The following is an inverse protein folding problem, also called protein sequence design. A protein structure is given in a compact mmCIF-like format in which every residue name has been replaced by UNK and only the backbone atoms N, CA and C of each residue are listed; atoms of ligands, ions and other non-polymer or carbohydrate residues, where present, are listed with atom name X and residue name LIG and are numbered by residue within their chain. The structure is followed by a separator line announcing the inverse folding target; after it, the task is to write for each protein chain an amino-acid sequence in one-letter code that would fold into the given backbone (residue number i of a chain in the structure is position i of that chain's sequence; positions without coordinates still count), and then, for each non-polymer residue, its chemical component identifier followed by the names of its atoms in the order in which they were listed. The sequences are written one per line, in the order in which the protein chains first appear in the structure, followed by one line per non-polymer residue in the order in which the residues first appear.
data_IF_770887455332
#
_entry.id   IF_770887455332
#
_cell.length_a   1.000
_cell.length_b   1.000
_cell.length_c   1.000
_cell.angle_alpha   90.00
_cell.angle_beta   90.00
_cell.angle_gamma   90.00
#
_symmetry.space_group_name_H-M   'P 1'
#
loop_
_entity.id
_entity.type
_entity.pdbx_description
1 polymer ?
#
# COMPACT_ATOMS: atom_id res chain seq x y z
N UNK A 1 -1.75 -20.92 -24.35
CA UNK A 1 -2.30 -21.07 -23.48
C UNK A 1 -1.99 -20.68 -22.06
N UNK A 2 -2.58 -20.01 -21.13
CA UNK A 2 -2.47 -19.84 -20.24
C UNK A 2 -1.88 -20.90 -19.19
N UNK A 3 -1.58 -20.71 -17.78
CA UNK A 3 -1.27 -21.87 -17.36
C UNK A 3 -2.57 -21.91 -16.36
N UNK A 4 -2.90 -23.23 -16.28
CA UNK A 4 -4.17 -23.37 -15.06
C UNK A 4 -4.08 -22.55 -13.78
N UNK A 5 -2.82 -21.89 -13.62
CA UNK A 5 -2.78 -21.33 -12.46
C UNK A 5 -2.97 -20.05 -12.21
N UNK A 6 -3.41 -19.12 -13.57
CA UNK A 6 -3.33 -18.15 -13.70
C UNK A 6 -4.94 -17.47 -13.30
N UNK A 7 -4.72 -16.37 -12.46
CA UNK A 7 -6.16 -15.63 -11.67
C UNK A 7 -6.35 -14.52 -13.24
N UNK A 8 -7.27 -14.30 -13.73
CA UNK A 8 -8.15 -12.90 -14.71
C UNK A 8 -8.71 -12.51 -13.31
N UNK A 9 -8.29 -11.34 -13.34
CA UNK A 9 -8.54 -10.82 -12.04
C UNK A 9 -9.11 -9.07 -12.24
N UNK A 10 -9.76 -8.22 -11.45
CA UNK A 10 -10.37 -6.89 -11.32
C UNK A 10 -10.01 -6.54 -9.89
N UNK A 11 -9.15 -5.15 -9.92
CA UNK A 11 -9.24 -4.06 -8.83
C UNK A 11 -9.83 -3.08 -8.41
N UNK A 12 -9.84 -2.89 -7.11
CA UNK A 12 -10.07 -1.68 -6.55
C UNK A 12 -9.71 -1.16 -5.63
N UNK A 13 -9.75 -0.23 -5.15
CA UNK A 13 -9.06 0.50 -4.27
C UNK A 13 -10.25 1.03 -2.62
N UNK A 14 -10.49 1.10 -1.25
CA UNK A 14 -11.05 1.15 -0.74
C UNK A 14 -11.89 2.35 -0.19
N UNK A 15 -11.19 3.86 -0.65
CA UNK A 15 -11.55 4.82 -0.52
C UNK A 15 -11.98 5.40 -2.08
N UNK A 16 -11.78 4.67 -3.00
CA UNK A 16 -12.20 5.03 -4.70
C UNK A 16 -13.66 4.01 -4.98
N UNK A 17 -13.72 3.78 -4.21
CA UNK A 17 -15.44 2.73 -4.40
C UNK A 17 -16.21 2.39 -3.05
N UNK A 18 -15.77 2.67 -1.87
CA UNK A 18 -16.60 2.00 -0.68
C UNK A 18 -17.70 3.21 -0.23
N UNK A 19 -17.74 4.00 -0.17
CA UNK A 19 -18.24 4.76 0.47
C UNK A 19 -18.57 5.00 1.91
N UNK A 20 -19.61 5.44 2.25
CA UNK A 20 -20.08 4.66 3.83
C UNK A 20 -19.44 5.89 4.99
N UNK A 21 -19.08 7.33 4.35
CA UNK A 21 -18.30 7.87 4.98
C UNK A 21 -19.55 8.20 6.77
N UNK A 22 -18.33 8.34 7.78
CA UNK A 22 -19.10 8.10 9.12
C UNK A 22 -20.31 6.77 9.77
N UNK A 23 -20.07 5.97 8.65
CA UNK A 23 -20.74 4.47 8.79
C UNK A 23 -19.98 3.42 9.82
N UNK A 24 -20.81 2.46 10.30
CA UNK A 24 -20.37 1.03 11.37
C UNK A 24 -19.15 2.05 11.86
N UNK A 25 -19.42 2.82 12.92
CA UNK A 25 -18.00 3.23 13.36
C UNK A 25 -16.58 3.66 12.75
N UNK A 26 -16.42 3.87 11.55
CA UNK A 26 -15.33 4.40 10.64
C UNK A 26 -15.22 5.40 11.52
N UNK A 27 -13.10 5.58 11.12
CA UNK A 27 -13.00 6.74 11.74
C UNK A 27 -12.28 7.41 10.57
N UNK A 28 -12.03 8.77 10.58
CA UNK A 28 -11.51 9.86 9.92
C UNK A 28 -10.29 9.15 9.53
N UNK A 29 -10.69 9.24 7.64
CA UNK A 29 -9.26 8.92 7.11
C UNK A 29 -8.78 9.74 6.41
N UNK A 30 -7.20 10.15 6.15
CA UNK A 30 -6.41 10.90 5.28
C UNK A 30 -7.36 11.48 4.16
N UNK A 31 -7.62 10.98 3.30
CA UNK A 31 -8.63 10.46 2.53
C UNK A 31 -9.98 11.63 2.61
N UNK A 32 -10.78 11.47 3.59
CA UNK A 32 -12.14 12.24 4.01
C UNK A 32 -11.28 13.33 4.23
N UNK A 33 -10.40 13.90 5.22
CA UNK A 33 -10.24 15.44 5.55
C UNK A 33 -9.14 16.18 3.78
N UNK A 34 -9.22 15.51 3.06
CA UNK A 34 -8.25 15.87 1.89
C UNK A 34 -9.10 17.47 1.64
N UNK A 35 -7.82 18.22 0.71
CA UNK A 35 -8.49 19.22 -0.45
C UNK A 35 -9.34 18.87 -1.53
N UNK A 36 -10.41 18.67 -1.33
CA UNK A 36 -11.22 18.36 -3.07
C UNK A 36 -11.76 19.86 -3.54
N UNK A 37 -10.97 19.43 -4.56
CA UNK A 37 -11.49 20.96 -5.66
C UNK A 37 -12.44 20.99 -6.12
N UNK A 38 -13.32 22.12 -6.44
CA UNK A 38 -14.61 22.45 -6.80
C UNK A 38 -14.67 21.88 -8.15
N UNK A 39 -16.38 20.95 -8.01
CA UNK A 39 -16.02 20.16 -9.40
C UNK A 39 -15.76 18.61 -9.33
N UNK A 40 -15.18 18.62 -8.56
CA UNK A 40 -14.64 16.81 -8.19
C UNK A 40 -15.04 16.16 -7.25
N UNK A 41 -15.28 14.83 -7.38
CA UNK A 41 -16.18 14.13 -6.51
C UNK A 41 -15.00 14.04 -5.03
N UNK A 42 -15.57 13.57 -3.97
CA UNK A 42 -14.95 13.17 -3.05
C UNK A 42 -15.38 11.59 -2.78
N UNK A 43 -14.37 11.18 -2.02
CA UNK A 43 -14.62 9.48 -1.64
C UNK A 43 -15.54 9.44 -0.36
N UNK A 44 -16.88 10.37 0.18
CA UNK A 44 -17.52 9.84 0.84
C UNK A 44 -18.73 9.04 0.64
N UNK A 45 -19.17 9.32 -0.75
CA UNK A 45 -19.76 8.05 -1.30
C UNK A 45 -19.46 7.52 -2.20
N UNK A 46 -18.48 7.63 -3.15
CA UNK A 46 -18.00 7.13 -4.65
C UNK A 46 -18.10 6.43 -5.48
N UNK A 47 -18.30 5.09 -5.11
CA UNK A 47 -19.34 4.30 -6.54
C UNK A 47 -20.37 3.35 -5.12
N UNK A 48 -20.24 3.47 -4.08
CA UNK A 48 -21.34 2.98 -2.92
C UNK A 48 -20.98 2.14 -2.70
N UNK A 49 -19.98 1.05 -3.03
CA UNK A 49 -20.07 -0.46 -2.82
C UNK A 49 -19.84 -0.82 -1.49
N UNK A 50 -19.75 -0.18 -0.38
CA UNK A 50 -19.90 -0.07 1.25
C UNK A 50 -21.85 -0.84 1.45
N UNK A 51 -22.85 -0.02 0.42
CA UNK A 51 -24.11 -0.33 0.21
C UNK A 51 -24.52 -1.82 -0.43
N UNK A 52 -24.05 -1.42 -1.95
CA UNK A 52 -23.78 -2.31 -3.11
C UNK A 52 -23.04 -3.70 -3.36
N UNK A 53 -22.72 -4.20 -2.12
CA UNK A 53 -21.64 -5.18 -1.75
C UNK A 53 -22.09 -6.51 -2.58
N UNK A 54 -23.31 -6.63 -2.18
CA UNK A 54 -23.90 -8.16 -3.23
C UNK A 54 -24.16 -7.57 -4.84
N UNK A 55 -24.93 -7.04 -4.67
CA UNK A 55 -24.65 -6.12 -5.79
C UNK A 55 -23.50 -6.81 -7.14
N UNK A 56 -22.18 -5.99 -6.52
CA UNK A 56 -20.60 -5.55 -6.94
C UNK A 56 -20.74 -7.53 -7.28
N UNK A 57 -20.91 -8.21 -6.26
CA UNK A 57 -20.19 -9.60 -6.35
C UNK A 57 -21.16 -10.47 -7.27
N UNK A 58 -22.32 -10.22 -7.81
CA UNK A 58 -23.19 -10.88 -8.42
C UNK A 58 -22.43 -10.77 -10.10
N UNK A 59 -21.99 -9.48 -9.95
CA UNK A 59 -21.53 -8.80 -11.47
C UNK A 59 -20.22 -8.83 -12.22
N UNK A 60 -19.71 -9.50 -10.85
CA UNK A 60 -17.66 -9.84 -10.62
C UNK A 60 -17.94 -11.61 -11.20
N UNK A 61 -18.83 -12.05 -10.91
CA UNK A 61 -19.27 -13.94 -10.59
C UNK A 61 -19.61 -13.86 -12.16
N UNK A 62 -20.93 -12.95 -12.41
CA UNK A 62 -20.73 -12.85 -13.81
C UNK A 62 -20.47 -12.51 -14.90
N UNK A 63 -19.16 -11.69 -14.84
CA UNK A 63 -17.96 -11.09 -16.08
C UNK A 63 -17.40 -12.42 -15.59
N UNK A 64 -17.43 -13.27 -14.64
CA UNK A 64 -16.68 -14.86 -14.24
C UNK A 64 -15.02 -14.29 -14.15
N UNK A 65 -15.02 -13.60 -13.15
CA UNK A 65 -13.67 -13.12 -12.65
C UNK A 65 -13.20 -14.30 -11.57
N UNK A 66 -11.54 -14.77 -11.89
CA UNK A 66 -11.17 -15.60 -11.25
C UNK A 66 -10.61 -14.83 -9.97
N UNK A 67 -10.42 -13.79 -10.05
CA UNK A 67 -9.94 -13.30 -8.81
C UNK A 67 -10.07 -11.92 -8.60
N UNK A 68 -10.70 -11.45 -7.17
CA UNK A 68 -10.72 -10.21 -7.30
C UNK A 68 -9.61 -9.30 -5.71
N UNK A 69 -9.09 -8.77 -6.25
CA UNK A 69 -8.43 -8.26 -6.04
C UNK A 69 -8.68 -6.57 -4.87
N UNK A 70 -8.98 -6.15 -3.81
CA UNK A 70 -9.58 -4.83 -3.22
C UNK A 70 -8.46 -4.45 -1.86
N UNK A 71 -8.81 -3.71 -1.55
CA UNK A 71 -7.46 -3.24 -0.12
C UNK A 71 -8.52 -2.56 0.94
N UNK A 72 -8.14 -2.75 2.19
CA UNK A 72 -8.85 -2.72 3.24
C UNK A 72 -8.63 -1.07 3.51
N UNK A 73 -9.86 -0.69 4.19
CA UNK A 73 -9.72 0.76 4.68
C UNK A 73 -8.97 0.41 6.43
N UNK A 74 -8.17 1.10 6.42
CA UNK A 74 -7.31 0.94 7.35
C UNK A 74 -8.34 1.48 9.01
N UNK A 75 -9.32 2.43 8.67
CA UNK A 75 -9.90 3.24 9.54
C UNK A 75 -11.39 3.14 9.92
N UNK A 76 -11.89 1.63 9.15
CA UNK A 76 -12.94 1.20 8.88
C UNK A 76 -12.76 0.05 9.86
N UNK A 77 -10.97 -0.88 10.15
CA UNK A 77 -10.92 -1.74 10.70
C UNK A 77 -10.55 -1.33 12.08
N UNK A 78 -9.83 -0.61 12.65
CA UNK A 78 -9.43 0.35 13.42
C UNK A 78 -9.79 1.59 13.68
N UNK A 79 -11.13 2.28 13.26
CA UNK A 79 -11.61 3.14 14.12
C UNK A 79 -10.46 4.56 13.63
N UNK A 80 -10.46 4.82 14.75
CA UNK A 80 -9.14 5.96 15.01
C UNK A 80 -7.85 5.84 14.67
N UNK A 81 -7.76 4.30 14.54
CA UNK A 81 -6.15 3.54 14.27
C UNK A 81 -5.72 2.52 15.22
N UNK A 82 -6.35 2.64 16.42
CA UNK A 82 -5.92 1.98 17.72
C UNK A 82 -6.61 0.05 18.19
N UNK A 83 -7.94 0.76 18.17
CA UNK A 83 -8.53 -0.29 18.36
C UNK A 83 -9.55 -1.26 17.71
N UNK A 84 -9.25 -2.13 17.14
CA UNK A 84 -10.60 -2.85 16.57
C UNK A 84 -12.00 -2.30 16.60
N UNK A 85 -12.58 -2.45 15.32
CA UNK A 85 -13.92 -1.73 14.82
C UNK A 85 -14.95 -2.91 14.25
N UNK A 86 -15.75 -3.64 15.22
CA UNK A 86 -16.01 -4.52 14.78
C UNK A 86 -16.98 -4.54 13.55
N UNK A 87 -17.99 -4.11 13.46
CA UNK A 87 -18.37 -3.60 12.57
C UNK A 87 -17.92 -3.31 10.75
N UNK A 88 -16.95 -2.63 10.94
CA UNK A 88 -15.62 -2.60 10.07
C UNK A 88 -15.14 -3.98 9.54
N UNK A 89 -15.18 -5.31 10.57
CA UNK A 89 -14.44 -6.19 10.32
C UNK A 89 -15.36 -7.60 9.70
N UNK A 90 -16.72 -6.95 10.11
CA UNK A 90 -18.09 -7.42 9.62
C UNK A 90 -18.72 -7.12 7.93
N UNK A 91 -18.08 -5.97 7.78
CA UNK A 91 -18.35 -5.62 6.23
C UNK A 91 -17.29 -6.55 5.58
N UNK A 92 -16.02 -6.50 6.06
CA UNK A 92 -14.78 -7.50 5.23
C UNK A 92 -14.87 -8.91 5.00
N UNK A 93 -15.58 -9.33 5.90
CA UNK A 93 -16.00 -10.75 6.01
C UNK A 93 -17.06 -11.18 5.26
N UNK A 94 -18.69 -10.06 4.71
CA UNK A 94 -19.07 -10.24 4.02
C UNK A 94 -18.73 -10.34 2.30
N UNK A 95 -17.64 -9.36 2.16
CA UNK A 95 -17.14 -9.27 1.15
C UNK A 95 -16.56 -10.35 0.62
N UNK A 96 -15.31 -10.75 1.53
CA UNK A 96 -14.57 -11.92 1.38
C UNK A 96 -15.48 -13.42 1.28
N UNK A 97 -16.64 -13.56 2.23
CA UNK A 97 -17.41 -14.66 2.21
C UNK A 97 -18.16 -14.58 0.78
N UNK A 98 -18.92 -13.26 0.23
CA UNK A 98 -19.60 -13.51 -1.12
C UNK A 98 -18.67 -13.57 -2.10
N UNK A 99 -17.12 -13.59 -2.01
CA UNK A 99 -16.29 -13.68 -3.07
C UNK A 99 -16.35 -14.74 -3.31
N UNK A 100 -16.16 -15.68 -2.25
CA UNK A 100 -15.71 -17.13 -1.99
C UNK A 100 -17.19 -18.13 -2.26
N UNK A 101 -18.26 -17.70 -1.77
CA UNK A 101 -19.17 -18.23 -2.41
C UNK A 101 -19.53 -18.49 -3.76
N UNK A 102 -18.77 -17.39 -4.54
CA UNK A 102 -18.67 -17.13 -5.90
C UNK A 102 -17.61 -17.93 -6.73
N UNK A 103 -16.67 -18.18 -5.75
CA UNK A 103 -15.45 -18.95 -6.37
C UNK A 103 -14.64 -17.83 -6.77
N UNK A 104 -14.83 -16.56 -6.51
CA UNK A 104 -13.82 -15.77 -6.84
C UNK A 104 -13.04 -15.66 -5.43
N UNK A 105 -11.07 -15.19 -5.91
CA UNK A 105 -10.15 -15.61 -4.59
C UNK A 105 -10.29 -14.32 -4.32
N UNK A 106 -10.26 -13.76 -2.93
CA UNK A 106 -9.92 -12.60 -2.65
C UNK A 106 -8.40 -12.41 -2.25
N UNK A 107 -7.80 -11.25 -2.76
CA UNK A 107 -6.59 -10.72 -2.87
C UNK A 107 -6.67 -9.14 -1.74
N UNK A 108 -6.84 -9.45 -0.52
CA UNK A 108 -6.52 -7.65 -0.29
C UNK A 108 -5.36 -6.75 0.01
N UNK A 109 -5.55 -6.52 -0.18
CA UNK A 109 -4.09 -5.19 -0.03
C UNK A 109 -4.62 -4.30 1.44
N UNK A 110 -3.44 -4.43 2.26
CA UNK A 110 -3.53 -4.11 3.47
C UNK A 110 -3.42 -2.26 3.60
N UNK A 111 -2.73 -1.53 2.66
CA UNK A 111 -2.56 -0.02 2.67
C UNK A 111 -2.78 0.20 1.06
N UNK A 112 -3.59 1.42 0.99
CA UNK A 112 -3.91 1.77 -0.25
C UNK A 112 -4.12 3.29 0.21
N UNK A 113 -3.33 4.06 0.34
CA UNK A 113 -2.93 5.40 0.32
C UNK A 113 -3.56 5.94 1.67
N UNK A 114 -4.54 5.90 2.14
CA UNK A 114 -5.23 6.22 3.19
C UNK A 114 -4.73 5.30 4.63
N UNK A 115 -4.77 6.44 5.55
CA UNK A 115 -4.43 6.20 7.00
C UNK A 115 -5.30 6.80 8.00
N UNK A 116 -5.37 6.41 9.45
CA UNK A 116 -5.89 7.35 10.16
C UNK A 116 -5.73 8.69 10.55
N UNK A 117 -6.51 10.06 10.35
CA UNK A 117 -6.07 11.36 10.36
C UNK A 117 -5.96 11.13 12.25
N UNK A 118 -6.41 10.56 12.67
CA UNK A 118 -6.07 10.80 14.30
C UNK A 118 -4.44 10.46 14.73
N UNK A 119 -3.68 9.01 13.99
CA UNK A 119 -2.22 9.07 14.11
C UNK A 119 -1.52 9.92 13.11
N UNK A 120 -1.75 10.64 12.21
CA UNK A 120 -1.47 12.09 11.67
C UNK A 120 -1.49 13.09 12.76
N UNK A 121 -2.95 13.34 13.62
CA UNK A 121 -2.59 14.06 14.81
C UNK A 121 -1.91 13.74 15.81
N UNK A 122 -1.74 12.57 16.02
CA UNK A 122 -1.18 12.30 17.37
C UNK A 122 0.43 12.34 17.27
N UNK A 123 1.28 12.34 16.24
CA UNK A 123 2.54 11.78 15.94
C UNK A 123 2.64 12.37 14.78
N UNK A 124 2.22 12.63 13.59
CA UNK A 124 2.67 12.84 12.20
C UNK A 124 2.56 11.59 11.41
N UNK A 125 1.92 10.61 11.92
CA UNK A 125 1.61 9.72 10.90
C UNK A 125 2.89 8.56 10.40
N UNK A 126 3.17 8.14 9.38
CA UNK A 126 4.34 7.78 8.35
C UNK A 126 5.49 8.38 9.21
N UNK A 127 5.79 9.66 9.48
CA UNK A 127 6.21 10.59 9.63
C UNK A 127 7.18 10.11 10.93
N UNK A 128 6.33 9.25 11.77
CA UNK A 128 6.90 8.74 13.30
C UNK A 128 7.24 7.46 12.92
N UNK A 129 8.37 6.92 13.57
CA UNK A 129 8.42 4.98 14.16
C UNK A 129 7.39 4.31 14.40
N UNK A 130 7.06 5.87 14.74
CA UNK A 130 6.06 4.75 16.01
C UNK A 130 4.66 4.13 15.18
N UNK A 131 4.44 4.74 14.08
CA UNK A 131 3.28 3.94 12.97
C UNK A 131 3.74 2.59 12.68
N UNK A 132 4.43 1.90 12.77
CA UNK A 132 5.39 0.85 12.24
C UNK A 132 4.05 -0.32 13.52
N UNK A 133 4.57 -0.11 14.85
CA UNK A 133 4.06 -0.91 15.29
C UNK A 133 2.06 -0.48 15.17
N UNK A 134 1.69 0.62 14.76
CA UNK A 134 0.37 1.07 14.99
C UNK A 134 -0.14 -0.15 13.21
N UNK A 135 0.63 0.22 12.45
CA UNK A 135 0.49 -0.70 11.64
C UNK A 135 0.71 -2.23 10.99
N UNK A 136 1.42 -2.42 11.80
CA UNK A 136 1.64 -4.08 12.08
C UNK A 136 0.54 -4.23 13.36
N UNK A 137 -0.09 -3.95 14.14
CA UNK A 137 -0.76 -4.62 15.08
C UNK A 137 -2.66 -4.79 13.90
N UNK A 138 -2.95 -3.67 13.00
CA UNK A 138 -3.64 -3.20 12.44
C UNK A 138 -3.67 -4.49 10.95
N UNK A 139 -2.66 -4.97 10.77
CA UNK A 139 -1.93 -5.93 9.95
C UNK A 139 -2.76 -7.35 10.56
N UNK A 140 -1.85 -7.58 11.82
CA UNK A 140 -2.28 -8.44 12.50
C UNK A 140 -4.01 -8.67 12.90
N UNK A 141 -4.76 -8.02 13.25
CA UNK A 141 -6.25 -7.54 13.30
C UNK A 141 -6.48 -8.60 11.80
N UNK A 142 -6.23 -7.72 10.82
CA UNK A 142 -6.61 -7.99 9.74
C UNK A 142 -6.21 -9.57 9.65
N UNK A 143 -4.94 -10.20 9.84
CA UNK A 143 -4.58 -11.86 9.44
C UNK A 143 -5.70 -12.72 10.60
N UNK A 144 -5.98 -12.41 11.61
CA UNK A 144 -6.48 -13.07 13.26
C UNK A 144 -7.77 -13.15 12.55
N UNK A 145 -8.47 -12.37 11.31
CA UNK A 145 -10.06 -12.37 11.45
C UNK A 145 -10.04 -12.48 10.12
N UNK A 146 -9.25 -12.75 8.80
CA UNK A 146 -9.44 -13.10 7.55
C UNK A 146 -8.42 -14.15 7.07
N UNK A 147 -7.50 -14.37 7.94
CA UNK A 147 -6.19 -15.47 7.12
C UNK A 147 -6.75 -17.26 7.44
N UNK A 148 -7.83 -17.22 7.67
CA UNK A 148 -8.54 -18.98 7.80
C UNK A 148 -8.99 -19.24 6.14
N UNK A 149 -9.36 -17.83 5.86
CA UNK A 149 -9.90 -18.25 4.48
C UNK A 149 -9.34 -17.43 3.16
N UNK A 150 -8.34 -16.21 3.31
CA UNK A 150 -7.56 -15.49 2.52
C UNK A 150 -6.37 -15.82 2.73
N UNK A 151 -5.68 -16.56 1.52
CA UNK A 151 -4.21 -17.00 0.95
C UNK A 151 -3.61 -15.80 0.57
N UNK A 152 -3.88 -14.86 -0.55
CA UNK A 152 -2.86 -13.72 -1.42
C UNK A 152 -3.17 -12.88 -0.05
N UNK A 153 -1.94 -11.71 -0.48
CA UNK A 153 -2.17 -10.60 0.77
C UNK A 153 -1.00 -9.03 0.19
N UNK A 154 -1.54 -8.09 0.20
CA UNK A 154 -1.04 -7.41 -0.68
C UNK A 154 -0.83 -6.13 0.51
N UNK A 155 0.54 -6.12 1.26
CA UNK A 155 1.45 -5.02 1.94
C UNK A 155 1.36 -3.68 1.61
N UNK A 156 1.59 -3.14 0.76
CA UNK A 156 1.58 -1.92 0.62
C UNK A 156 1.39 -1.80 -1.10
N UNK A 157 0.64 -0.78 -1.14
CA UNK A 157 0.05 -0.61 -2.95
C UNK A 157 1.00 0.76 -3.22
N UNK A 158 1.43 0.56 -3.44
CA UNK A 158 2.30 1.90 -4.75
C UNK A 158 2.68 2.77 -3.84
N UNK A 159 4.42 2.57 -2.70
CA UNK A 159 5.17 3.14 -2.11
C UNK A 159 5.47 4.73 -2.61
N UNK A 160 5.53 4.52 -3.80
CA UNK A 160 6.45 6.06 -4.23
C UNK A 160 5.74 6.98 -4.43
N UNK A 161 4.03 7.25 -4.94
CA UNK A 161 3.06 7.56 -4.81
C UNK A 161 2.33 7.74 -3.48
N UNK A 162 2.22 6.91 -3.05
CA UNK A 162 1.85 7.44 -1.53
C UNK A 162 2.14 8.49 -0.93
N UNK A 163 4.02 8.39 -0.78
CA UNK A 163 5.11 9.00 -0.02
C UNK A 163 5.06 10.31 -0.66
N UNK A 164 4.72 10.68 -1.82
CA UNK A 164 4.49 11.75 -2.69
C UNK A 164 3.26 12.48 -2.67
N UNK A 165 2.35 11.86 -2.51
CA UNK A 165 1.03 12.59 -2.68
C UNK A 165 0.70 13.00 -0.69
N UNK A 166 0.73 14.17 -0.93
CA UNK A 166 0.90 14.96 0.56
C UNK A 166 -0.68 14.76 1.32
N UNK A 167 -1.35 14.61 0.07
CA UNK A 167 -3.33 15.06 0.28
C UNK A 167 -3.73 13.23 1.12
N UNK A 168 -3.08 13.01 0.53
CA UNK A 168 -3.34 11.39 1.22
C UNK A 168 -2.22 10.79 2.21
N UNK A 169 -1.07 11.25 2.49
CA UNK A 169 -0.36 11.13 3.80
C UNK A 169 -0.32 12.03 4.75
N UNK A 170 -0.57 12.73 4.64
CA UNK A 170 -0.79 14.07 5.83
C UNK A 170 0.57 15.13 6.13
N UNK A 171 1.40 14.10 5.26
CA UNK A 171 2.47 15.72 5.19
C UNK A 171 2.53 16.81 4.43
N UNK A 172 1.56 17.91 5.27
CA UNK A 172 1.81 19.47 4.46
C UNK A 172 2.79 20.24 4.87
N UNK A 173 4.12 19.75 4.88
CA UNK A 173 5.52 20.29 4.70
C UNK A 173 5.58 21.29 3.53
N UNK A 174 5.88 22.67 3.98
CA UNK A 174 5.97 23.60 3.34
C UNK A 174 7.45 23.48 2.80
N UNK A 175 8.32 23.52 3.51
CA UNK A 175 9.30 23.75 3.05
C UNK A 175 10.35 22.67 2.05
N UNK A 176 10.86 23.28 1.21
CA UNK A 176 11.10 21.71 0.09
C UNK A 176 12.20 20.84 0.73
N UNK A 177 13.10 21.27 1.41
CA UNK A 177 14.03 20.33 2.20
C UNK A 177 13.26 19.64 3.00
N UNK A 178 12.92 19.50 4.12
CA UNK A 178 12.04 18.59 4.86
C UNK A 178 10.88 18.30 4.58
N UNK A 179 10.41 18.55 3.06
CA UNK A 179 9.13 17.51 2.61
C UNK A 179 10.18 16.53 2.08
N UNK A 180 10.77 16.48 1.75
CA UNK A 180 12.00 15.63 1.05
C UNK A 180 12.46 14.60 1.97
N UNK A 181 13.07 15.12 3.35
CA UNK A 181 13.55 14.31 4.31
C UNK A 181 12.13 13.56 4.67
N UNK A 182 11.27 14.43 5.19
CA UNK A 182 9.78 13.49 5.77
C UNK A 182 9.55 12.57 4.64
N UNK A 183 9.57 12.98 3.26
CA UNK A 183 9.21 11.64 2.36
C UNK A 183 10.24 10.34 3.02
N UNK A 184 11.07 10.99 2.70
CA UNK A 184 11.69 9.63 2.83
C UNK A 184 12.40 8.35 4.03
N UNK A 185 12.21 9.62 4.96
CA UNK A 185 11.08 8.52 5.96
C UNK A 185 10.27 8.11 6.55
N UNK A 186 9.63 8.55 5.68
CA UNK A 186 8.19 7.79 5.98
C UNK A 186 8.11 6.65 5.00
N UNK A 187 9.01 6.60 3.65
CA UNK A 187 9.37 5.59 2.91
C UNK A 187 10.36 4.22 3.19
N UNK A 188 11.10 5.20 4.62
CA UNK A 188 11.87 3.52 5.14
C UNK A 188 11.02 3.54 6.70
N UNK A 189 10.55 3.75 6.70
CA UNK A 189 9.23 3.84 8.02
C UNK A 189 8.18 2.27 7.51
N UNK A 190 7.52 3.36 6.23
CA UNK A 190 6.99 2.00 5.43
C UNK A 190 7.41 0.33 5.36
N UNK A 191 8.73 0.85 4.60
CA UNK A 191 9.62 -0.57 4.30
C UNK A 191 9.94 -1.36 5.75
N UNK A 192 10.06 -0.80 7.03
CA UNK A 192 10.18 -1.40 7.96
C UNK A 192 8.36 -1.96 8.56
N UNK A 193 7.55 -1.14 8.50
CA UNK A 193 6.13 -2.00 8.76
C UNK A 193 5.90 -3.14 7.72
N UNK A 194 6.11 -3.23 6.64
CA UNK A 194 6.20 -3.99 5.50
C UNK A 194 6.36 -5.35 5.94
N UNK A 195 7.61 -5.38 6.12
CA UNK A 195 9.15 -6.87 6.95
C UNK A 195 8.54 -6.88 8.28
N UNK A 196 8.09 -5.81 9.64
CA UNK A 196 7.40 -6.82 10.42
C UNK A 196 6.60 -7.19 10.65
N UNK A 197 5.32 -6.68 9.24
CA UNK A 197 4.39 -7.26 8.72
C UNK A 197 4.06 -8.96 8.31
N UNK A 198 4.88 -8.42 7.67
CA UNK A 198 5.24 -10.31 6.80
C UNK A 198 5.79 -11.12 7.61
N UNK A 199 6.34 -10.81 8.50
CA UNK A 199 6.93 -11.45 9.98
C UNK A 199 5.88 -12.29 10.77
N UNK A 200 5.13 -11.16 11.12
CA UNK A 200 3.50 -11.46 11.77
C UNK A 200 2.74 -12.51 10.82
N UNK A 201 3.05 -12.24 9.82
CA UNK A 201 1.83 -13.01 8.81
C UNK A 201 2.36 -14.66 8.64
N UNK A 202 3.86 -14.92 8.65
CA UNK A 202 4.16 -16.18 8.38
C UNK A 202 3.66 -17.23 10.24
N UNK A 203 3.49 -16.27 11.40
CA UNK A 203 3.31 -16.90 12.27
C UNK A 203 1.67 -17.43 12.12
N UNK A 204 0.83 -16.34 11.39
CA UNK A 204 -0.91 -16.35 11.55
C UNK A 204 -1.28 -17.42 10.43
N UNK A 205 -0.59 -16.86 9.17
CA UNK A 205 -1.27 -17.61 7.91
C UNK A 205 -0.06 -17.98 7.14
N UNK A 206 0.22 -19.63 7.69
CA UNK A 206 1.51 -19.83 7.29
C UNK A 206 1.36 -20.67 6.05
N UNK A 207 0.08 -20.67 5.58
CA UNK A 207 -0.05 -21.77 4.08
C UNK A 207 -0.51 -20.36 2.57
N UNK A 208 -0.53 -18.85 3.30
CA UNK A 208 -0.89 -17.90 2.51
C UNK A 208 0.13 -17.48 1.58
N UNK A 209 0.56 -16.19 0.70
CA UNK A 209 1.65 -15.67 0.01
C UNK A 209 1.38 -14.19 0.21
N UNK A 210 2.28 -13.36 0.81
CA UNK A 210 2.32 -12.13 1.13
C UNK A 210 3.24 -10.81 0.13
N UNK A 211 3.09 -9.63 -0.35
CA UNK A 211 3.94 -9.21 -0.49
C UNK A 211 3.58 -7.83 -0.94
N UNK A 212 4.85 -6.59 -1.45
CA UNK A 212 4.32 -5.69 -1.66
C UNK A 212 4.08 -6.06 -3.54
N UNK A 213 3.12 -4.62 -3.85
CA UNK A 213 2.70 -3.84 -5.31
C UNK A 213 3.41 -2.57 -5.33
N UNK A 214 4.34 -2.82 -6.14
CA UNK A 214 4.90 -1.73 -6.56
C UNK A 214 4.37 -1.01 -7.91
N UNK A 215 4.24 0.01 -8.35
CA UNK A 215 4.08 0.80 -9.18
C UNK A 215 5.87 1.02 -9.95
N UNK A 216 5.39 0.27 -11.42
CA UNK A 216 6.62 -0.37 -11.85
C UNK A 216 6.88 0.28 -13.57
N UNK A 217 7.92 0.94 -14.06
CA UNK A 217 7.34 1.59 -15.71
C UNK A 217 8.81 0.88 -16.52
N UNK A 218 9.05 0.45 -17.51
CA UNK A 218 9.84 -0.11 -18.26
C UNK A 218 10.83 2.05 -18.40
N UNK A 219 11.77 1.56 -18.22
CA UNK A 219 12.98 3.14 -18.18
C UNK A 219 13.64 3.07 -19.06
N UNK A 220 13.44 3.74 -20.35
CA UNK A 220 14.28 3.82 -21.60
C UNK A 220 14.84 4.94 -21.65
N UNK A 221 16.08 5.11 -22.07
CA UNK A 221 17.02 6.27 -22.31
C UNK A 221 16.64 6.86 -23.66
N UNK A 222 16.63 8.62 -23.74
CA UNK A 222 15.75 8.84 -25.14
C UNK A 222 17.14 8.20 -26.60
N UNK A 223 18.59 8.37 -25.91
CA UNK A 223 19.10 8.10 -27.18
C UNK A 223 20.64 6.84 -26.49
N UNK A 224 21.28 6.34 -27.00
CA UNK A 224 22.47 5.61 -27.00
C UNK A 224 23.17 6.42 -26.03
N UNK A 225 23.22 7.68 -26.01
CA UNK A 225 24.32 8.01 -24.97
C UNK A 225 24.75 7.72 -23.57
N UNK A 226 25.86 7.91 -23.26
CA UNK A 226 26.11 7.16 -22.28
C UNK A 226 25.63 8.05 -20.87
N UNK A 227 25.44 9.70 -21.29
CA UNK A 227 24.59 10.56 -20.17
C UNK A 227 22.86 10.16 -20.33
N UNK A 228 22.06 9.70 -21.72
CA UNK A 228 21.01 9.27 -21.50
C UNK A 228 20.41 7.43 -20.95
N UNK A 229 21.99 7.46 -20.61
CA UNK A 229 22.07 5.87 -20.25
C UNK A 229 21.70 5.74 -18.74
N UNK A 230 22.96 6.67 -18.46
CA UNK A 230 22.77 6.96 -16.92
C UNK A 230 21.72 8.07 -15.80
N UNK A 231 21.08 8.47 -16.64
CA UNK A 231 20.03 9.45 -16.47
C UNK A 231 18.83 8.17 -16.53
N UNK A 232 18.65 7.35 -16.96
CA UNK A 232 17.71 6.30 -17.24
C UNK A 232 17.91 5.14 -15.96
N UNK A 233 19.29 4.90 -15.43
CA UNK A 233 19.21 4.14 -14.70
C UNK A 233 19.28 4.57 -13.44
N UNK A 234 19.61 6.19 -13.22
CA UNK A 234 19.32 6.79 -12.18
C UNK A 234 17.90 6.90 -11.83
N UNK A 235 17.00 7.09 -12.41
CA UNK A 235 15.91 7.01 -12.81
C UNK A 235 14.97 5.91 -12.55
N UNK A 236 15.56 5.16 -13.01
CA UNK A 236 15.01 3.42 -12.30
C UNK A 236 15.09 3.05 -10.70
N UNK A 237 16.87 3.20 -10.62
CA UNK A 237 16.76 3.31 -9.30
C UNK A 237 15.50 3.92 -8.20
N UNK A 238 15.84 5.53 -8.49
CA UNK A 238 15.03 6.51 -7.63
C UNK A 238 12.91 6.35 -7.92
N UNK A 239 12.90 5.85 -8.59
CA UNK A 239 11.43 5.29 -9.23
C UNK A 239 10.91 4.13 -9.09
N UNK A 240 11.86 3.24 -8.40
CA UNK A 240 11.60 1.56 -8.62
C UNK A 240 12.55 0.93 -7.41
N UNK A 241 14.09 0.48 -7.84
CA UNK A 241 14.25 -0.18 -6.91
C UNK A 241 14.73 0.22 -5.78
N UNK A 242 14.50 1.47 -5.80
CA UNK A 242 14.46 1.96 -4.40
C UNK A 242 13.74 1.29 -3.20
N UNK A 243 12.52 0.96 -3.72
CA UNK A 243 11.01 0.25 -2.99
C UNK A 243 10.90 -1.36 -2.98
N UNK A 244 11.65 -1.98 -4.71
CA UNK A 244 11.67 -3.29 -4.67
C UNK A 244 12.85 -3.90 -4.16
N UNK A 245 14.17 -3.41 -4.18
CA UNK A 245 15.36 -3.78 -3.44
C UNK A 245 15.17 -4.23 -2.18
N UNK A 246 14.50 -2.78 -1.15
CA UNK A 246 14.37 -2.32 -0.09
C UNK A 246 13.39 -4.23 0.72
N UNK A 247 12.44 -4.17 -0.12
CA UNK A 247 10.95 -5.05 -0.21
C UNK A 247 11.86 -6.59 -0.35
N UNK A 248 12.67 -6.86 -1.36
CA UNK A 248 13.29 -8.08 -1.69
C UNK A 248 14.20 -8.60 -0.78
N UNK A 249 15.34 -8.01 -1.43
CA UNK A 249 16.48 -7.45 -0.79
C UNK A 249 17.23 -7.17 0.41
N UNK A 250 16.19 -5.99 1.09
CA UNK A 250 15.99 -5.42 2.29
C UNK A 250 17.35 -4.55 2.51
N UNK A 251 17.68 -4.12 1.38
CA UNK A 251 18.69 -2.96 1.18
C UNK A 251 18.30 -1.86 -0.17
N UNK A 252 18.87 -0.24 -0.10
CA UNK A 252 18.81 -0.01 -0.77
C UNK A 252 19.90 0.48 -2.26
N UNK A 253 19.30 0.24 -3.36
CA UNK A 253 20.48 0.89 -4.54
C UNK A 253 21.43 1.67 -3.90
N UNK A 254 23.10 1.39 -4.25
CA UNK A 254 24.25 1.97 -3.62
C UNK A 254 24.30 3.61 -4.21
N UNK A 255 23.82 4.04 -5.50
CA UNK A 255 23.06 5.29 -6.11
C UNK A 255 22.39 6.24 -5.04
N UNK A 256 21.22 5.56 -5.26
CA UNK A 256 20.14 6.45 -3.89
C UNK A 256 20.67 6.31 -2.50
N UNK A 257 21.28 5.59 -2.08
CA UNK A 257 22.06 6.09 -1.27
C UNK A 257 23.14 7.08 -0.48
N UNK A 258 23.70 6.91 -1.71
CA UNK A 258 25.38 8.25 -1.71
C UNK A 258 24.66 9.19 -1.78
N UNK A 259 23.26 9.15 -3.09
CA UNK A 259 22.52 11.23 -3.03
C UNK A 259 21.78 11.24 -1.64
N UNK A 260 21.06 10.22 -1.46
CA UNK A 260 20.12 10.62 -0.04
C UNK A 260 21.42 11.42 0.98
N UNK A 261 22.65 10.63 1.01
CA UNK A 261 23.57 11.17 2.15
C UNK A 261 24.21 12.57 1.39
N UNK A 262 24.51 12.77 0.48
CA UNK A 262 24.65 13.96 -0.11
C UNK A 262 24.16 15.18 0.04
N UNK A 263 22.54 15.22 0.33
CA UNK A 263 21.30 15.94 0.62
C UNK A 263 21.38 16.12 2.03
N UNK A 264 21.57 15.06 2.45
CA UNK A 264 21.45 15.05 4.06
C UNK A 264 19.46 14.67 4.29
N UNK A 265 18.94 13.79 3.16
CA UNK A 265 18.26 13.40 3.23
C UNK A 265 17.60 11.75 3.59
N UNK A 266 19.14 10.82 3.87
CA UNK A 266 18.86 9.71 4.23
C UNK A 266 18.38 9.44 5.66
N UNK A 267 17.53 8.71 5.35
CA UNK A 267 16.18 8.07 6.62
C UNK A 267 17.19 7.81 7.76
N UNK A 268 16.63 8.36 9.35
CA UNK A 268 16.96 7.91 10.73
C UNK A 268 16.69 6.47 10.41
N UNK A 269 17.54 5.71 10.92
CA UNK A 269 17.91 4.22 11.18
C UNK A 269 18.05 3.35 12.39
N UNK A 270 17.45 2.51 13.07
CA UNK A 270 18.35 1.63 13.93
C UNK A 270 19.24 0.49 13.37
N UNK A 271 20.51 0.08 14.12
CA UNK A 271 21.12 -1.10 13.85
C UNK A 271 19.94 -2.24 14.06
N UNK A 272 18.78 -2.46 14.68
CA UNK A 272 18.20 -3.68 14.53
C UNK A 272 17.20 -4.05 13.45
N UNK A 273 17.15 -2.83 12.75
CA UNK A 273 16.50 -2.84 11.31
C UNK A 273 16.99 -3.38 10.33
N UNK A 274 18.24 -3.73 10.33
CA UNK A 274 18.85 -4.28 9.23
C UNK A 274 18.69 -5.51 8.99
N UNK A 275 18.30 -6.01 10.67
CA UNK A 275 17.51 -7.54 10.52
C UNK A 275 16.49 -8.14 10.19
N UNK A 276 15.39 -6.84 10.37
CA UNK A 276 14.32 -7.39 10.15
C UNK A 276 14.28 -7.24 8.86
N UNK A 277 14.54 -5.80 8.17
CA UNK A 277 14.59 -6.04 6.48
C UNK A 277 15.46 -6.60 5.69
N UNK A 278 15.81 -7.63 5.92
CA UNK A 278 17.04 -8.77 5.14
C UNK A 278 16.18 -10.07 5.50
N UNK A 279 15.64 -10.48 6.53
CA UNK A 279 15.26 -11.78 7.08
C UNK A 279 13.64 -11.87 6.53
N UNK A 280 12.83 -10.86 6.56
CA UNK A 280 11.81 -11.30 6.16
C UNK A 280 10.92 -11.05 4.78
N UNK A 281 11.22 -11.95 3.92
CA UNK A 281 11.00 -11.71 2.36
C UNK A 281 9.67 -12.14 1.92
N UNK A 282 9.11 -11.41 0.61
CA UNK A 282 7.55 -11.71 0.29
C UNK A 282 8.13 -12.89 -0.77
N UNK A 283 6.61 -13.64 -0.86
CA UNK A 283 6.19 -14.66 -1.92
C UNK A 283 6.23 -14.37 -2.84
N UNK A 284 5.36 -12.82 -3.26
CA UNK A 284 5.05 -12.66 -4.60
C UNK A 284 5.43 -10.85 -4.73
N UNK A 285 5.38 -10.40 -5.84
CA UNK A 285 5.25 -9.45 -6.38
C UNK A 285 4.44 -9.01 -7.04
N UNK A 286 3.63 -7.85 -6.60
CA UNK A 286 2.64 -6.80 -7.54
C UNK A 286 3.30 -6.00 -8.34
N UNK A 287 2.90 -5.77 -9.72
CA UNK A 287 2.99 -4.58 -10.40
C UNK A 287 2.26 -3.70 -10.94
N UNK A 288 2.18 -2.75 -10.81
CA UNK A 288 1.31 -1.68 -11.37
C UNK A 288 1.35 -1.48 -12.21
N UNK A 289 1.52 -1.72 -13.47
CA UNK A 289 1.73 -1.22 -14.92
C UNK A 289 0.66 -0.36 -15.67
N UNK A 290 1.22 0.87 -16.31
CA UNK A 290 0.20 1.55 -17.32
C UNK A 290 1.55 1.79 -18.24
N UNK A 291 2.45 2.71 -18.34
CA UNK A 291 3.07 3.04 -19.51
C UNK A 291 4.64 3.12 -19.22
N UNK A 292 5.53 3.26 -19.86
CA UNK A 292 7.07 3.58 -19.87
C UNK A 292 7.37 4.69 -19.64
N UNK A 293 8.31 4.85 -19.49
CA UNK A 293 8.72 6.35 -19.76
C UNK A 293 10.38 6.50 -20.36
N UNK A 294 10.48 7.75 -20.62
CA UNK A 294 11.81 7.67 -21.57
C UNK A 294 12.16 9.03 -21.34
N UNK A 295 13.55 8.81 -20.65
CA UNK A 295 14.78 9.91 -20.23
C UNK A 295 15.84 10.24 -20.84
N UNK A 296 16.10 11.98 -20.34
CA UNK A 296 17.01 12.08 -20.98
C UNK A 296 17.81 12.98 -19.86
N UNK A 297 19.33 13.15 -19.93
CA UNK A 297 19.85 13.92 -19.36
C UNK A 297 19.60 15.34 -18.70
#
# INVERSE_FOLDING_TARGET
MVKKDFYWGASTSAFQVEGGFGEGGKGIATTDVRHVPEGIADSKIASDHYHHLSEDIELMADLGIDLYRFSFNWTRVMGDGDQPNQEGIDFYNRLIDGCLEKGITPFPTLYHFEMPQALVTKFGGWKSRKCIDYFVAYAKVCFQHFGDRVKLWGTINEQLIVTAASDLNGNHETDADEKMKQMYQMSYNMSLAEKKTIQVFRKIVRDGQIGPVCSMQVVYPETPSPRNILAAKNAEDFLQNCFLDMSVFGEYPKSYCNYLNEKGWYPETEPADQEILKKNKPDLIGINYYCSTCIRA
#
